data_IF_034880192995
#
_entry.id   IF_034880192995
#
_cell.length_a   1.000
_cell.length_b   1.000
_cell.length_c   1.000
_cell.angle_alpha   90.00
_cell.angle_beta   90.00
_cell.angle_gamma   90.00
#
_symmetry.space_group_name_H-M   'P 1'
#
loop_
_entity.id
_entity.type
_entity.pdbx_description
1 polymer ?
#
# COMPACT_ATOMS: atom_id res chain seq x y z
N UNK A 1 -16.96 -5.66 18.14
CA UNK A 1 -17.84 -7.00 18.15
C UNK A 1 -18.16 -7.52 16.16
N UNK A 2 -17.29 -8.64 16.27
CA UNK A 2 -17.43 -9.44 14.43
C UNK A 2 -18.67 -9.91 14.39
N UNK A 3 -19.52 -9.13 13.57
CA UNK A 3 -21.35 -9.21 13.25
C UNK A 3 -21.02 -9.96 12.37
N UNK A 4 -20.96 -11.85 12.95
CA UNK A 4 -21.59 -12.84 12.27
C UNK A 4 -22.42 -12.73 10.88
N UNK A 5 -23.30 -12.23 11.07
CA UNK A 5 -25.01 -12.38 10.05
C UNK A 5 -24.40 -11.09 8.69
N UNK A 6 -23.09 -10.45 8.67
CA UNK A 6 -23.21 -9.92 7.48
C UNK A 6 -23.57 -10.69 6.39
N UNK A 7 -24.21 -10.21 4.92
CA UNK A 7 -24.62 -11.11 3.78
C UNK A 7 -23.32 -11.60 3.26
N UNK A 8 -23.18 -12.34 2.53
CA UNK A 8 -21.62 -12.79 2.06
C UNK A 8 -21.89 -13.01 0.37
N UNK A 9 -21.82 -11.80 0.09
CA UNK A 9 -22.11 -12.08 -1.95
C UNK A 9 -20.53 -11.40 -2.30
N UNK A 10 -20.86 -11.80 -3.77
CA UNK A 10 -19.80 -11.55 -4.70
C UNK A 10 -20.27 -10.51 -4.93
N UNK A 11 -19.21 -9.37 -5.36
CA UNK A 11 -19.22 -8.05 -5.76
C UNK A 11 -18.50 -7.99 -6.59
N UNK A 12 -19.41 -7.87 -7.91
CA UNK A 12 -18.52 -7.90 -9.35
C UNK A 12 -17.67 -6.62 -9.22
N UNK A 13 -16.42 -6.87 -9.95
CA UNK A 13 -15.44 -5.71 -10.48
C UNK A 13 -15.85 -4.88 -11.16
N UNK A 14 -15.18 -3.30 -11.28
CA UNK A 14 -15.91 -2.92 -12.35
C UNK A 14 -14.46 -2.21 -13.05
N UNK A 15 -14.62 -2.44 -14.07
CA UNK A 15 -12.99 -1.86 -15.00
C UNK A 15 -11.67 -1.37 -14.56
N UNK A 16 -12.49 -0.09 -12.98
CA UNK A 16 -11.36 0.87 -12.46
C UNK A 16 -10.40 -0.31 -11.76
N UNK A 17 -11.56 -1.13 -10.76
CA UNK A 17 -10.93 -2.02 -9.66
C UNK A 17 -9.78 -3.38 -10.22
N UNK A 18 -10.42 -3.43 -11.79
CA UNK A 18 -9.70 -4.93 -12.50
C UNK A 18 -7.83 -3.51 -12.70
N UNK A 19 -8.08 -2.49 -13.39
CA UNK A 19 -7.18 -1.95 -13.66
C UNK A 19 -5.72 -1.39 -12.69
N UNK A 20 -6.19 -1.04 -11.53
CA UNK A 20 -5.26 -0.58 -9.95
C UNK A 20 -5.25 -2.32 -9.58
N UNK A 21 -5.92 -3.18 -9.53
CA UNK A 21 -5.40 -4.35 -9.05
C UNK A 21 -3.94 -4.93 -10.35
N UNK A 22 -4.24 -4.76 -11.81
CA UNK A 22 -3.42 -4.67 -12.87
C UNK A 22 -2.09 -3.96 -12.85
N UNK A 23 -2.17 -2.65 -12.42
CA UNK A 23 -1.30 -1.86 -12.38
C UNK A 23 -0.39 -2.35 -11.17
N UNK A 24 -0.78 -2.52 -9.42
CA UNK A 24 -0.44 -2.89 -8.49
C UNK A 24 0.48 -4.11 -8.46
N UNK A 25 -0.30 -5.38 -9.16
CA UNK A 25 0.61 -6.20 -9.85
C UNK A 25 1.97 -6.46 -10.49
N UNK A 26 1.95 -5.17 -11.31
CA UNK A 26 2.71 -4.90 -12.21
C UNK A 26 3.99 -4.01 -11.70
N UNK A 27 4.00 -3.17 -10.92
CA UNK A 27 4.39 -2.51 -10.04
C UNK A 27 5.84 -3.61 -8.80
N UNK A 28 4.63 -4.54 -8.36
CA UNK A 28 5.01 -5.28 -7.23
C UNK A 28 6.28 -6.37 -8.15
N UNK A 29 5.77 -6.68 -9.49
CA UNK A 29 6.88 -7.51 -10.51
C UNK A 29 8.22 -6.25 -11.24
N UNK A 30 7.50 -5.13 -11.25
CA UNK A 30 8.91 -4.29 -11.53
C UNK A 30 9.36 -4.04 -10.29
N UNK A 31 9.09 -4.20 -9.03
CA UNK A 31 9.93 -3.69 -8.11
C UNK A 31 11.09 -4.79 -7.88
N UNK A 32 10.24 -6.30 -7.64
CA UNK A 32 11.41 -7.70 -7.77
C UNK A 32 12.74 -7.60 -8.57
N UNK A 33 12.24 -7.17 -9.74
CA UNK A 33 13.23 -7.12 -10.85
C UNK A 33 13.94 -6.16 -11.05
N UNK A 34 13.58 -5.09 -10.71
CA UNK A 34 14.64 -4.00 -10.18
C UNK A 34 15.78 -4.42 -8.80
N UNK A 35 15.26 -4.82 -8.10
CA UNK A 35 15.84 -5.48 -6.69
C UNK A 35 16.80 -6.28 -7.31
N UNK A 36 16.14 -7.33 -8.34
CA UNK A 36 17.11 -8.63 -8.56
C UNK A 36 18.44 -8.20 -9.67
N UNK A 37 18.44 -7.19 -10.14
CA UNK A 37 19.14 -6.64 -11.56
C UNK A 37 20.02 -5.93 -10.37
N UNK A 38 19.76 -5.01 -9.61
CA UNK A 38 20.14 -3.97 -8.77
C UNK A 38 21.27 -4.43 -7.78
N UNK A 39 20.74 -5.70 -7.03
CA UNK A 39 21.10 -5.94 -5.67
C UNK A 39 23.52 -5.97 -5.60
N UNK A 40 23.51 -6.94 -6.95
CA UNK A 40 24.75 -7.15 -7.23
C UNK A 40 25.93 -6.18 -7.21
N UNK A 41 25.40 -4.96 -7.63
CA UNK A 41 26.08 -3.92 -7.48
C UNK A 41 26.55 -2.84 -6.09
N UNK A 42 25.70 -3.47 -4.95
CA UNK A 42 25.35 -2.84 -3.98
C UNK A 42 26.38 -3.28 -3.27
N UNK A 43 26.99 -1.59 -2.30
CA UNK A 43 28.35 -2.37 -1.34
C UNK A 43 27.38 -3.43 0.01
N UNK A 44 28.39 -3.82 0.48
CA UNK A 44 27.95 -4.89 1.59
C UNK A 44 26.96 -3.76 2.90
N UNK A 45 27.42 -2.81 2.95
CA UNK A 45 26.97 -1.75 3.81
C UNK A 45 26.20 -0.79 3.32
N UNK A 46 24.90 -0.26 3.70
CA UNK A 46 23.69 0.56 2.45
C UNK A 46 23.14 1.68 3.82
N UNK A 47 22.71 2.08 3.10
CA UNK A 47 21.67 3.24 4.05
C UNK A 47 20.43 2.54 4.56
N UNK A 48 19.74 2.87 5.68
CA UNK A 48 19.20 1.73 6.15
C UNK A 48 18.01 2.54 7.10
N UNK A 49 18.50 4.09 7.30
CA UNK A 49 17.51 5.00 8.30
C UNK A 49 18.21 6.31 7.59
N UNK A 50 17.07 7.16 7.59
CA UNK A 50 17.02 8.80 6.93
C UNK A 50 16.24 9.86 7.95
N UNK A 51 16.57 10.64 8.46
CA UNK A 51 16.42 11.74 9.19
C UNK A 51 15.26 12.25 8.50
N UNK A 52 14.80 13.06 9.34
CA UNK A 52 13.54 14.17 8.98
C UNK A 52 13.97 15.29 7.39
N UNK A 53 15.21 15.23 7.68
CA UNK A 53 15.67 16.10 6.30
C UNK A 53 15.88 15.37 4.78
N UNK A 54 15.98 13.98 5.37
CA UNK A 54 16.16 12.97 4.42
C UNK A 54 18.11 12.44 3.98
N UNK A 55 18.53 13.02 4.98
CA UNK A 55 20.03 12.04 5.25
C UNK A 55 20.35 11.07 6.23
N UNK A 56 21.23 10.32 5.41
CA UNK A 56 21.53 9.18 6.41
C UNK A 56 21.84 9.19 7.75
N UNK A 57 20.86 8.78 8.33
CA UNK A 57 21.13 8.61 9.74
C UNK A 57 21.70 7.24 10.84
N UNK A 58 21.37 6.38 9.63
CA UNK A 58 21.78 4.66 9.79
C UNK A 58 22.25 3.89 8.86
N UNK A 59 23.02 3.06 9.34
CA UNK A 59 23.07 1.90 7.93
C UNK A 59 23.23 0.46 8.36
N UNK A 60 22.77 -0.64 7.45
CA UNK A 60 23.43 -1.58 7.68
C UNK A 60 23.66 -2.99 6.65
N UNK A 61 23.26 -3.81 6.90
CA UNK A 61 23.73 -5.10 5.41
C UNK A 61 22.72 -4.58 4.76
N UNK A 62 23.14 -4.97 3.18
CA UNK A 62 22.34 -5.09 1.79
C UNK A 62 21.28 -6.04 1.91
N UNK A 63 21.45 -7.12 2.84
CA UNK A 63 20.81 -8.07 2.83
C UNK A 63 18.99 -7.65 3.55
N UNK A 64 18.66 -6.46 4.07
CA UNK A 64 17.85 -6.28 4.78
C UNK A 64 17.09 -5.47 3.39
N UNK A 65 17.18 -5.14 2.12
CA UNK A 65 16.73 -5.17 1.05
C UNK A 65 15.83 -6.48 0.68
N UNK A 66 16.26 -7.43 0.89
CA UNK A 66 15.26 -8.76 0.65
C UNK A 66 14.05 -9.27 2.03
N UNK A 67 14.49 -8.33 2.82
CA UNK A 67 13.41 -8.82 4.00
C UNK A 67 12.59 -7.46 3.31
N UNK A 68 12.77 -6.30 3.18
CA UNK A 68 12.01 -4.72 2.66
C UNK A 68 11.03 -5.61 1.67
N UNK A 69 11.83 -6.09 0.55
CA UNK A 69 10.79 -6.61 -0.21
C UNK A 69 10.02 -8.18 -0.26
N UNK A 70 10.42 -8.67 0.95
CA UNK A 70 9.20 -9.64 1.51
C UNK A 70 8.07 -9.33 1.98
N UNK A 71 8.42 -8.49 3.70
CA UNK A 71 7.14 -7.75 3.46
C UNK A 71 6.41 -6.83 2.69
N UNK A 72 7.11 -6.13 2.03
CA UNK A 72 6.45 -5.33 0.47
C UNK A 72 5.69 -6.83 -0.04
N UNK A 73 5.88 -7.26 -0.77
CA UNK A 73 4.94 -8.66 -1.02
C UNK A 73 4.17 -9.06 -0.20
N UNK A 74 4.01 -9.50 1.12
CA UNK A 74 3.42 -10.47 1.76
C UNK A 74 1.85 -9.12 2.34
N UNK A 75 2.61 -7.73 2.30
CA UNK A 75 1.57 -7.10 2.41
C UNK A 75 0.60 -6.60 1.18
N UNK A 76 1.08 -6.47 0.00
CA UNK A 76 0.70 -6.26 -1.30
C UNK A 76 -0.32 -7.93 -1.46
N UNK A 77 -0.25 -8.92 -1.22
CA UNK A 77 -0.47 -10.24 -1.43
C UNK A 77 -1.91 -10.06 -0.26
N UNK A 78 -1.25 -10.11 0.96
CA UNK A 78 -2.38 -9.69 2.13
C UNK A 78 -3.57 -8.37 1.96
N UNK A 79 -3.23 -7.80 1.47
CA UNK A 79 -4.26 -6.27 0.41
C UNK A 79 -5.36 -7.46 -0.30
N UNK A 80 -4.68 -7.37 -1.20
CA UNK A 80 -5.42 -8.06 -2.32
C UNK A 80 -5.80 -9.08 -2.05
N UNK A 81 -5.82 -10.43 -1.08
CA UNK A 81 -6.66 -11.29 -0.44
C UNK A 81 -7.73 -10.90 0.45
N UNK A 82 -7.59 -10.07 0.79
CA UNK A 82 -8.69 -8.66 1.94
C UNK A 82 -9.78 -8.24 1.29
N UNK A 83 -9.49 -7.74 0.01
CA UNK A 83 -10.31 -7.52 -0.91
C UNK A 83 -11.24 -8.27 -1.49
N UNK A 84 -10.86 -9.45 -1.39
CA UNK A 84 -11.77 -10.77 -1.82
C UNK A 84 -13.11 -11.20 -0.46
N UNK A 85 -12.98 -10.58 0.95
CA UNK A 85 -13.45 -10.67 1.88
C UNK A 85 -14.15 -9.69 2.71
N UNK A 86 -14.64 -8.41 1.42
CA UNK A 86 -15.61 -6.98 1.97
C UNK A 86 -16.13 -7.51 3.29
N UNK A 87 -17.17 -8.37 3.80
CA UNK A 87 -17.51 -8.82 4.90
C UNK A 87 -16.93 -8.78 6.47
N UNK A 88 -15.63 -8.77 6.25
CA UNK A 88 -14.94 -8.64 7.53
C UNK A 88 -14.24 -7.27 7.79
N UNK A 89 -14.95 -6.76 6.94
CA UNK A 89 -14.05 -5.13 6.49
C UNK A 89 -15.29 -4.05 7.61
N UNK A 90 -14.20 -3.29 8.26
CA UNK A 90 -15.34 -2.01 9.26
C UNK A 90 -15.52 -1.30 8.60
N UNK A 91 -16.71 -0.90 8.93
CA UNK A 91 -17.88 -0.08 8.29
C UNK A 91 -18.28 0.96 9.43
N UNK A 92 -19.16 2.17 9.09
CA UNK A 92 -19.41 3.00 10.20
C UNK A 92 -20.68 3.24 9.87
N UNK A 93 -20.98 2.15 9.12
CA UNK A 93 -22.79 1.58 9.32
C UNK A 93 -23.08 0.26 9.37
N UNK A 94 -24.00 0.15 9.49
CA UNK A 94 -24.46 -1.15 9.62
C UNK A 94 -24.68 -1.69 8.37
N UNK A 95 -24.36 -3.65 8.27
CA UNK A 95 -24.38 -4.00 7.01
C UNK A 95 -25.56 -4.68 6.85
N UNK A 96 -26.17 -4.28 5.62
CA UNK A 96 -27.83 -4.89 5.36
C UNK A 96 -27.35 -5.41 4.21
N UNK A 97 -28.48 -6.84 3.96
CA UNK A 97 -28.89 -7.00 2.27
C UNK A 97 -29.45 -5.98 1.29
N UNK A 98 -29.84 -4.73 1.58
CA UNK A 98 -30.06 -3.63 0.99
C UNK A 98 -28.96 -2.95 0.40
N UNK A 99 -27.90 -2.74 1.23
CA UNK A 99 -26.53 -1.82 1.25
C UNK A 99 -25.05 -2.68 1.10
N UNK A 100 -24.97 -3.84 1.28
CA UNK A 100 -24.20 -4.56 1.36
C UNK A 100 -22.82 -4.63 -0.12
N UNK A 101 -23.54 -4.58 -1.20
CA UNK A 101 -23.02 -4.45 -2.40
C UNK A 101 -22.24 -3.13 -2.84
N UNK A 102 -22.80 -2.03 -2.37
CA UNK A 102 -22.66 -0.79 -2.48
C UNK A 102 -21.69 -0.49 -1.78
N UNK A 103 -21.88 -0.82 -0.04
CA UNK A 103 -20.67 -0.73 0.70
C UNK A 103 -19.44 -1.59 0.24
N UNK A 104 -19.42 -2.85 0.20
CA UNK A 104 -18.63 -3.48 -0.05
C UNK A 104 -17.78 -3.18 -1.39
N UNK A 105 -18.79 -2.78 -2.31
CA UNK A 105 -17.81 -1.99 -3.57
C UNK A 105 -16.62 -0.81 -2.89
N UNK A 106 -17.23 -0.29 -2.25
CA UNK A 106 -16.45 1.12 -1.76
C UNK A 106 -15.57 0.57 -0.86
N UNK A 107 -15.75 -0.32 -0.60
CA UNK A 107 -14.90 -0.45 0.85
C UNK A 107 -13.98 -1.62 -0.01
N UNK A 108 -14.16 -2.45 -0.90
CA UNK A 108 -12.94 -2.94 -1.40
C UNK A 108 -12.10 -1.94 -2.53
N UNK A 109 -12.74 -1.20 -3.20
CA UNK A 109 -11.92 -0.50 -3.70
C UNK A 109 -11.25 0.48 -3.13
N UNK A 110 -11.61 1.25 -2.07
CA UNK A 110 -10.53 1.69 -1.37
C UNK A 110 -9.18 1.11 -0.67
N UNK A 111 -9.89 -0.35 -0.40
CA UNK A 111 -8.35 -1.31 -0.07
C UNK A 111 -7.63 -0.96 -1.05
N UNK A 112 -8.20 -1.48 -2.76
CA UNK A 112 -7.17 -1.29 -3.50
C UNK A 112 -6.25 0.07 -3.77
N UNK A 113 -6.87 0.83 -3.93
CA UNK A 113 -6.14 2.39 -3.58
C UNK A 113 -4.98 2.23 -2.95
N UNK A 114 -5.71 1.56 -1.52
CA UNK A 114 -4.22 2.09 -0.55
C UNK A 114 -3.21 0.87 -1.07
N UNK A 115 -3.58 -0.27 -1.44
CA UNK A 115 -2.80 -1.40 -1.74
C UNK A 115 -1.89 -0.42 -2.84
N UNK A 116 -2.23 -0.06 -3.75
CA UNK A 116 -1.30 0.29 -4.71
C UNK A 116 -0.53 1.35 -3.93
N UNK A 117 -1.09 2.59 -3.71
CA UNK A 117 -0.26 3.79 -2.43
C UNK A 117 0.67 2.97 -1.97
N UNK A 118 0.63 2.16 -0.72
CA UNK A 118 1.41 1.36 0.03
C UNK A 118 2.22 0.95 -1.02
N UNK A 119 2.50 -0.13 -2.02
CA UNK A 119 3.30 -0.64 -2.59
C UNK A 119 3.94 0.25 -3.06
N UNK A 120 3.52 1.79 -4.02
CA UNK A 120 4.29 2.82 -4.60
C UNK A 120 5.09 3.55 -3.38
N UNK A 121 4.66 3.65 -2.16
CA UNK A 121 5.20 4.08 -1.20
C UNK A 121 6.91 3.17 -1.03
N UNK A 122 6.71 1.50 -0.87
CA UNK A 122 7.94 0.78 -0.11
C UNK A 122 8.64 0.62 -1.30
N UNK A 123 8.00 0.38 -2.63
CA UNK A 123 8.88 0.49 -3.90
C UNK A 123 10.25 1.85 -4.10
N UNK A 124 8.88 2.85 -3.89
CA UNK A 124 10.06 4.05 -3.82
C UNK A 124 11.31 4.31 -2.39
N UNK A 125 10.53 3.86 -1.62
CA UNK A 125 11.66 3.84 -0.41
C UNK A 125 12.54 2.76 -0.52
N UNK A 126 12.83 1.44 -1.07
CA UNK A 126 13.61 0.74 -1.62
C UNK A 126 14.57 1.34 -2.46
N UNK A 127 13.68 1.96 -4.03
CA UNK A 127 14.59 2.23 -4.77
C UNK A 127 15.37 3.51 -3.83
N UNK A 128 14.91 3.79 -3.09
CA UNK A 128 15.45 5.24 -2.00
C UNK A 128 16.95 5.09 -1.81
N UNK A 129 16.87 3.96 -1.37
CA UNK A 129 18.08 3.21 -0.01
C UNK A 129 18.93 2.49 -1.45
N UNK A 130 18.51 1.98 -2.21
CA UNK A 130 19.68 1.22 -3.26
C UNK A 130 20.46 2.35 -4.08
N UNK A 131 19.73 3.73 -4.46
CA UNK A 131 20.33 4.72 -5.28
C UNK A 131 21.04 5.08 -4.61
N UNK A 132 20.55 5.69 -3.21
CA UNK A 132 21.73 6.29 -2.28
C UNK A 132 22.74 5.10 -2.01
N UNK A 133 23.07 4.03 -1.37
CA UNK A 133 23.83 3.16 -1.74
C UNK A 133 24.54 3.23 -2.55
N UNK A 134 24.49 3.14 -3.96
CA UNK A 134 25.30 3.17 -5.38
C UNK A 134 25.31 4.80 -5.54
N UNK A 135 25.62 5.54 -4.36
CA UNK A 135 26.26 6.93 -4.62
C UNK A 135 25.42 7.95 -5.64
N UNK A 136 23.96 7.61 -6.02
CA UNK A 136 23.79 8.71 -6.63
C UNK A 136 22.80 9.82 -5.76
N UNK A 137 22.27 10.43 -6.42
CA UNK A 137 21.25 11.58 -5.73
C UNK A 137 20.19 11.26 -6.12
N UNK A 138 19.44 10.17 -5.31
CA UNK A 138 18.29 9.58 -5.76
C UNK A 138 17.28 10.89 -4.48
N UNK A 139 16.05 10.92 -4.94
CA UNK A 139 14.78 12.19 -4.17
C UNK A 139 15.13 11.46 -2.85
N UNK A 140 16.03 11.63 -2.05
CA UNK A 140 15.75 11.09 -0.95
C UNK A 140 15.38 12.64 0.67
N UNK A 141 15.82 13.70 0.15
CA UNK A 141 15.46 15.01 0.70
C UNK A 141 14.48 15.06 1.19
N UNK A 142 13.67 16.00 1.51
CA UNK A 142 12.52 16.94 2.34
C UNK A 142 11.80 16.34 1.80
N UNK A 143 11.46 15.97 0.48
CA UNK A 143 10.47 15.36 -0.34
C UNK A 143 10.15 14.04 0.37
N UNK A 144 10.91 13.30 0.74
CA UNK A 144 10.43 11.84 1.38
C UNK A 144 9.50 12.03 2.76
N UNK A 145 10.05 13.36 3.56
CA UNK A 145 9.59 13.81 4.36
C UNK A 145 8.00 13.78 4.20
N UNK A 146 7.92 14.83 2.91
CA UNK A 146 6.27 15.43 3.09
C UNK A 146 5.45 14.13 2.64
N UNK A 147 6.02 13.44 1.47
CA UNK A 147 5.52 11.68 0.92
C UNK A 147 4.99 11.20 2.26
N UNK A 148 6.13 10.82 3.23
CA UNK A 148 5.27 10.37 4.48
C UNK A 148 4.13 11.25 5.29
N UNK A 149 4.31 12.36 5.44
CA UNK A 149 3.13 12.69 6.27
C UNK A 149 1.58 12.69 5.30
N UNK A 150 2.27 12.66 4.01
CA UNK A 150 1.05 12.90 2.99
C UNK A 150 0.37 11.33 3.25
N UNK A 151 0.87 10.15 3.12
CA UNK A 151 0.52 8.83 3.81
C UNK A 151 0.11 8.43 5.21
N UNK A 152 0.78 9.40 5.16
CA UNK A 152 0.43 8.78 6.89
C UNK A 152 -1.01 9.84 7.66
N UNK A 153 -0.79 10.96 6.91
CA UNK A 153 -1.88 11.90 7.79
C UNK A 153 -3.19 12.02 6.90
N UNK A 154 -2.39 12.45 5.79
CA UNK A 154 -3.99 13.04 4.47
C UNK A 154 -4.31 11.82 4.19
N UNK A 155 -4.15 10.85 3.35
CA UNK A 155 -4.40 9.65 3.00
C UNK A 155 -5.64 9.21 4.31
N UNK A 156 -5.37 8.88 5.24
CA UNK A 156 -6.03 8.14 6.20
C UNK A 156 -7.72 9.56 6.33
N UNK A 157 -7.48 10.62 6.40
CA UNK A 157 -8.23 11.87 6.48
C UNK A 157 -9.32 11.66 5.58
N UNK A 158 -8.69 11.27 4.11
CA UNK A 158 -9.48 11.57 2.76
C UNK A 158 -9.98 10.47 2.80
N UNK A 159 -9.58 9.06 2.98
CA UNK A 159 -10.68 7.93 3.34
C UNK A 159 -11.41 8.11 4.00
N UNK A 160 -11.62 8.51 5.10
CA UNK A 160 -12.43 8.58 6.55
C UNK A 160 -13.87 9.56 5.62
N UNK A 161 -13.31 10.83 5.78
CA UNK A 161 -13.76 11.79 5.05
C UNK A 161 -14.91 11.15 3.71
N UNK A 162 -13.92 10.09 2.43
CA UNK A 162 -14.83 9.85 1.73
C UNK A 162 -15.77 8.63 1.96
N UNK A 163 -15.65 7.89 2.97
CA UNK A 163 -16.20 6.91 3.70
C UNK A 163 -17.58 7.28 3.52
N UNK A 164 -17.51 8.61 5.23
CA UNK A 164 -18.54 9.23 6.02
C UNK A 164 -19.70 9.68 4.28
N UNK A 165 -19.11 10.22 3.61
CA UNK A 165 -19.90 10.65 2.32
C UNK A 165 -20.58 9.84 1.72
N UNK A 166 -20.18 8.34 1.29
CA UNK A 166 -20.38 7.61 0.37
C UNK A 166 -21.09 6.26 0.82
N UNK A 167 -20.79 6.20 2.01
CA UNK A 167 -21.61 4.83 2.48
C UNK A 167 -22.85 4.80 2.47
N UNK A 168 -23.82 3.83 2.39
CA UNK A 168 -25.42 3.72 2.12
C UNK A 168 -25.94 3.25 3.28
N UNK A 169 -26.31 4.33 4.64
CA UNK A 169 -27.31 3.55 6.02
C UNK A 169 -27.97 2.86 5.28
N UNK A 170 -28.89 1.90 5.96
CA UNK A 170 -29.84 1.11 6.08
C UNK A 170 -30.88 2.12 5.66
N UNK A 171 -32.33 1.30 5.17
CA UNK A 171 -33.26 2.75 5.13
C UNK A 171 -34.24 1.89 6.00
#
# INVERSE_FOLDING_TARGET
>A
MLHNNRPKIKVPLEPIDTIIEATTAALLLALWLYVIVTYMSLPETIPTHFNYKGEVDGTGTKNIIWFLLGITTVIAIGMHVLTKFPHIHNYMVNITEENAEHNYRLSSRMLRYVNFLTLLLLAYVCYAMMQKALGNNAFTGEIMTYIMIVYAVIMPIVLIVFMLKNQKAPK
#
